data_IF_848616703854
#
_entry.id   IF_848616703854
#
_cell.length_a   1.000
_cell.length_b   1.000
_cell.length_c   1.000
_cell.angle_alpha   90.00
_cell.angle_beta   90.00
_cell.angle_gamma   90.00
#
_symmetry.space_group_name_H-M   'P 1'
#
loop_
_entity.id
_entity.type
_entity.pdbx_description
1 polymer ?
#
# COMPACT_ATOMS: atom_id res chain seq x y z
N UNK A 1 -12.14 -1.83 13.61
CA UNK A 1 -10.67 -0.63 13.32
C UNK A 1 -10.17 -1.16 12.41
N UNK A 2 -10.06 -0.57 11.24
CA UNK A 2 -9.55 -1.36 9.55
C UNK A 2 -8.06 -0.80 9.56
N UNK A 3 -7.21 -2.23 9.85
CA UNK A 3 -5.52 -1.50 9.08
C UNK A 3 -5.44 -1.67 8.27
N UNK A 4 -5.94 -2.45 7.54
CA UNK A 4 -5.77 -2.63 5.87
C UNK A 4 -5.86 -1.67 5.26
N UNK A 5 -4.41 -0.90 3.95
CA UNK A 5 -4.64 -0.21 3.23
C UNK A 5 -4.49 -0.83 2.16
N UNK A 6 -4.99 -0.33 0.76
CA UNK A 6 -4.95 -0.47 -0.67
C UNK A 6 -4.22 0.14 -1.10
N UNK A 7 -3.22 0.06 -2.12
CA UNK A 7 -2.17 1.14 -2.63
C UNK A 7 -2.47 1.04 -4.26
N UNK A 8 -2.23 1.33 -4.73
CA UNK A 8 -2.55 1.37 -6.23
C UNK A 8 -1.77 2.51 -6.82
N UNK A 9 -1.35 2.49 -8.30
CA UNK A 9 -0.63 3.96 -9.16
C UNK A 9 1.01 3.61 -8.73
N UNK A 10 1.15 2.24 -8.22
CA UNK A 10 2.33 1.60 -8.20
C UNK A 10 3.71 1.63 -9.66
N UNK A 11 4.70 1.95 -9.18
CA UNK A 11 5.51 1.33 -10.46
C UNK A 11 6.15 -0.28 -10.30
N UNK A 12 5.88 -0.04 -11.85
CA UNK A 12 6.08 -1.81 -12.09
C UNK A 12 7.40 -2.10 -11.54
N UNK A 13 8.46 -1.17 -11.02
CA UNK A 13 9.67 -1.48 -10.10
C UNK A 13 9.39 -1.75 -8.39
N UNK A 14 8.16 -1.23 -8.16
CA UNK A 14 8.00 -1.42 -6.46
C UNK A 14 7.97 -2.57 -6.46
N UNK A 15 8.27 -3.49 -5.46
CA UNK A 15 7.97 -5.14 -5.16
C UNK A 15 7.31 -4.93 -3.79
N UNK A 16 6.97 -5.66 -3.40
CA UNK A 16 6.44 -6.12 -1.78
C UNK A 16 7.52 -5.76 -0.96
N UNK A 17 8.78 -6.03 -1.21
CA UNK A 17 10.14 -5.37 -0.24
C UNK A 17 9.58 -3.65 -0.10
N UNK A 18 9.91 -2.82 -1.67
CA UNK A 18 10.20 -1.39 -1.30
C UNK A 18 8.57 -1.27 -0.56
N UNK A 19 7.65 -1.37 -1.07
CA UNK A 19 6.49 -0.93 -0.72
C UNK A 19 6.10 -1.47 1.34
N UNK A 20 6.62 -2.47 1.85
CA UNK A 20 6.83 -2.63 3.45
C UNK A 20 7.89 -1.51 3.74
N UNK A 21 8.88 -1.33 2.90
CA UNK A 21 9.80 0.05 3.15
C UNK A 21 9.57 0.81 3.67
N UNK A 22 8.90 1.72 2.27
CA UNK A 22 8.18 2.79 1.82
C UNK A 22 6.63 3.32 3.38
N UNK A 23 6.08 2.00 3.99
CA UNK A 23 5.03 2.44 5.22
C UNK A 23 5.80 2.09 6.07
N UNK A 24 6.82 1.42 6.15
CA UNK A 24 7.78 1.11 7.41
C UNK A 24 8.18 2.18 7.84
N UNK A 25 8.40 3.76 7.15
CA UNK A 25 8.59 4.76 7.55
C UNK A 25 7.50 5.30 8.60
N UNK A 26 6.59 5.21 8.72
CA UNK A 26 5.27 5.90 8.69
C UNK A 26 4.18 5.17 9.89
N UNK A 27 4.94 3.82 10.09
CA UNK A 27 4.34 2.73 11.26
C UNK A 27 4.81 1.60 10.87
N UNK A 28 4.20 0.41 11.83
CA UNK A 28 4.72 -0.75 11.87
C UNK A 28 3.91 -1.47 10.89
N UNK A 29 4.83 -2.18 9.85
CA UNK A 29 3.72 -2.73 8.60
C UNK A 29 3.39 -4.67 8.89
N UNK A 30 2.61 -4.95 9.58
CA UNK A 30 2.38 -6.70 9.87
C UNK A 30 2.15 -7.55 8.41
N UNK A 31 1.53 -6.80 7.69
CA UNK A 31 1.35 -7.58 5.92
C UNK A 31 1.24 -6.37 5.44
N UNK A 32 2.21 -7.23 3.66
CA UNK A 32 2.48 -6.08 2.50
C UNK A 32 2.65 -7.31 1.10
N UNK A 33 1.69 -7.16 0.65
CA UNK A 33 1.50 -8.02 -0.96
C UNK A 33 1.46 -7.11 -2.27
N UNK A 34 2.63 -6.82 -2.80
CA UNK A 34 1.97 -6.25 -3.82
C UNK A 34 1.28 -7.56 -5.36
N UNK A 35 0.24 -7.19 -5.75
CA UNK A 35 -0.32 -7.62 -7.07
C UNK A 35 0.26 -7.68 -7.94
N UNK A 36 0.77 -9.06 -8.52
CA UNK A 36 1.79 -8.99 -10.12
C UNK A 36 0.50 -10.12 -10.41
N UNK A 37 0.78 -9.89 -12.56
CA UNK A 37 -0.02 -10.99 -12.74
C UNK A 37 0.81 -12.26 -13.22
N UNK A 38 -0.05 -12.94 -13.96
CA UNK A 38 0.79 -14.34 -13.83
C UNK A 38 2.12 -14.13 -14.52
N UNK A 39 2.35 -13.44 -15.16
CA UNK A 39 3.85 -13.32 -16.05
C UNK A 39 4.75 -12.64 -15.11
N UNK A 40 3.99 -12.23 -13.90
CA UNK A 40 5.36 -11.43 -12.40
C UNK A 40 5.15 -10.18 -12.89
N UNK A 41 4.78 -9.56 -13.53
CA UNK A 41 4.44 -8.26 -14.08
C UNK A 41 3.41 -7.48 -12.86
N UNK A 42 4.35 -6.57 -11.74
CA UNK A 42 3.17 -5.60 -11.38
C UNK A 42 1.97 -5.19 -12.02
N UNK A 43 1.00 -5.59 -11.38
CA UNK A 43 -0.43 -4.92 -11.84
C UNK A 43 -0.66 -3.40 -11.56
N UNK A 44 0.61 -2.61 -10.89
CA UNK A 44 0.71 -1.41 -10.36
C UNK A 44 -0.22 -0.97 -9.13
N UNK A 45 -0.62 -2.13 -7.96
CA UNK A 45 -1.56 -2.43 -7.31
C UNK A 45 -0.89 -3.21 -6.22
N UNK A 46 -1.19 -2.94 -4.45
CA UNK A 46 -0.90 -3.78 -3.77
C UNK A 46 -1.55 -3.62 -2.80
N UNK A 47 -1.50 -4.58 -1.78
CA UNK A 47 -2.10 -4.35 -0.09
C UNK A 47 -1.06 -4.48 1.13
N UNK A 48 -1.08 -3.13 1.68
CA UNK A 48 -0.30 -3.27 2.99
C UNK A 48 -1.64 -3.62 4.58
N UNK A 49 -0.96 -4.23 5.31
CA UNK A 49 -1.74 -4.26 6.92
C UNK A 49 -0.71 -3.51 7.62
N UNK A 50 -1.31 -2.58 8.34
CA UNK A 50 -0.30 -1.87 9.54
C UNK A 50 -0.98 -2.31 11.19
N UNK A 51 0.49 -2.01 12.17
CA UNK A 51 -0.04 -2.84 13.43
C UNK A 51 -1.03 -1.82 14.26
N UNK A 52 -1.35 -0.55 13.72
CA UNK A 52 -2.38 0.34 14.53
C UNK A 52 -3.42 0.95 12.98
N UNK A 53 -4.47 1.10 13.50
CA UNK A 53 -5.49 1.76 12.69
C UNK A 53 -4.85 3.54 12.38
N UNK A 54 -4.38 4.14 13.80
CA UNK A 54 -4.13 5.53 13.83
C UNK A 54 -2.75 5.27 12.37
N UNK A 55 -1.46 4.88 12.96
CA UNK A 55 -0.98 4.74 11.92
C UNK A 55 -1.18 4.59 10.58
N UNK A 56 -2.26 3.47 10.40
CA UNK A 56 -2.89 3.28 8.80
C UNK A 56 -3.09 4.67 8.52
N UNK A 57 -4.13 5.34 9.37
CA UNK A 57 -4.42 6.78 8.85
C UNK A 57 -3.49 7.56 8.51
N UNK A 58 -2.26 7.64 9.35
CA UNK A 58 -1.73 8.72 8.94
C UNK A 58 -0.41 7.90 7.39
N UNK A 59 -0.46 6.70 7.45
CA UNK A 59 0.54 6.32 6.66
C UNK A 59 -0.70 6.86 5.11
N UNK A 60 -1.96 6.84 4.80
CA UNK A 60 -2.92 6.91 3.94
C UNK A 60 -2.82 8.56 3.73
N UNK A 61 -3.01 9.36 5.11
CA UNK A 61 -3.21 10.82 4.53
C UNK A 61 -1.72 11.25 3.97
N UNK A 62 -1.15 10.83 4.56
CA UNK A 62 0.66 11.47 3.92
C UNK A 62 0.92 10.57 2.83
N UNK A 63 0.59 9.41 2.26
CA UNK A 63 0.83 8.37 1.15
C UNK A 63 -0.22 8.90 -0.07
N UNK A 64 -1.63 9.01 -0.02
CA UNK A 64 -2.41 9.05 -0.68
C UNK A 64 -1.94 10.60 -1.49
N UNK A 65 -1.62 10.03 -2.92
CA UNK A 65 -1.93 11.24 -3.53
C UNK A 65 -0.07 11.21 -3.93
N UNK A 66 0.59 10.98 -3.00
CA UNK A 66 2.13 10.99 -2.98
C UNK A 66 2.80 10.78 -4.70
N UNK A 67 3.69 11.26 -5.78
CA UNK A 67 4.12 11.49 -6.66
C UNK A 67 5.22 10.47 -6.59
N UNK A 68 5.26 8.83 -6.83
CA UNK A 68 6.57 8.37 -6.48
C UNK A 68 6.88 7.91 -8.21
N UNK A 69 8.05 8.43 -8.26
CA UNK A 69 8.45 8.63 -10.02
C UNK A 69 7.80 9.37 -11.08
N UNK A 70 6.93 8.96 -12.12
CA UNK A 70 6.22 9.21 -12.69
C UNK A 70 4.42 8.84 -12.87
N UNK A 71 4.31 8.43 -11.26
CA UNK A 71 3.31 8.19 -10.84
C UNK A 71 2.76 8.40 -9.49
N UNK A 72 1.22 8.77 -9.66
CA UNK A 72 0.93 8.78 -8.29
C UNK A 72 0.36 7.96 -7.89
N UNK A 73 1.04 7.55 -6.83
CA UNK A 73 0.64 6.32 -5.41
C UNK A 73 -0.85 6.98 -4.92
N UNK A 74 -1.78 6.09 -5.03
CA UNK A 74 -3.31 6.02 -4.31
C UNK A 74 -3.39 5.34 -3.24
N UNK A 75 -3.43 6.02 -2.32
CA UNK A 75 -3.50 4.82 -0.65
C UNK A 75 -5.42 5.19 -0.22
N UNK A 76 -5.76 3.69 -0.02
CA UNK A 76 -7.18 3.89 0.48
C UNK A 76 -7.32 2.69 1.27
N UNK A 77 -8.28 3.28 2.25
CA UNK A 77 -8.60 1.95 3.12
C UNK A 77 -9.24 0.52 2.09
N UNK A 78 -9.05 -0.62 2.80
CA UNK A 78 -8.95 -1.95 2.15
C UNK A 78 -10.07 -2.01 2.48
N UNK A 79 -11.78 -1.44 2.07
CA UNK A 79 -12.69 -2.57 2.65
C UNK A 79 -13.12 -3.49 2.32
N UNK A 80 -13.37 -4.21 3.32
CA UNK A 80 -13.28 -5.54 4.01
C UNK A 80 -15.12 -5.39 3.56
N UNK A 81 -15.17 -5.65 2.40
CA UNK A 81 -16.54 -6.35 1.73
C UNK A 81 -17.77 -7.17 2.96
N UNK A 82 -18.59 -6.40 3.59
CA UNK A 82 -19.43 -7.47 4.82
C UNK A 82 -19.91 -8.12 3.79
N UNK A 83 -19.63 -9.45 4.23
CA UNK A 83 -20.54 -10.67 3.61
C UNK A 83 -21.58 -11.01 4.27
#
# INVERSE_FOLDING_TARGET
MNTKLFVAGLDWAIDTEALKSIFGQYGTVVYGKVVVDDQRRSRGFGFVEMSSHEEAEACLNNLNGSTHGKRAIVVKWKEDKPQ
#
